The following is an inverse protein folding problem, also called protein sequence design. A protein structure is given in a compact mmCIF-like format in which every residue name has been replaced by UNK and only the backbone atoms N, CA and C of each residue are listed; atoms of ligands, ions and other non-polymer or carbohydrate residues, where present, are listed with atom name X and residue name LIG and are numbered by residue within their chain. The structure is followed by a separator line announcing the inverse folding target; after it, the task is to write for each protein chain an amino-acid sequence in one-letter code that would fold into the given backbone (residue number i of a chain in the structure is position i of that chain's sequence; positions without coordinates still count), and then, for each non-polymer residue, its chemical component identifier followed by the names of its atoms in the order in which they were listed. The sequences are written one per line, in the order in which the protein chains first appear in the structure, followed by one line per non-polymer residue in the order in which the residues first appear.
data_IF_404822787598
#
_entry.id   IF_404822787598
#
_cell.length_a   1.000
_cell.length_b   1.000
_cell.length_c   1.000
_cell.angle_alpha   90.00
_cell.angle_beta   90.00
_cell.angle_gamma   90.00
#
_symmetry.space_group_name_H-M   'P 1'
#
loop_
_entity.id
_entity.type
_entity.pdbx_description
1 polymer ?
#
# COMPACT_ATOMS: atom_id res chain seq x y z
N UNK A 1 -41.95 52.01 -9.78
CA UNK A 1 -41.89 51.93 -11.39
C UNK A 1 -40.79 50.28 -11.68
N UNK A 2 -41.41 48.96 -11.50
CA UNK A 2 -41.31 48.23 -11.75
C UNK A 2 -41.72 47.46 -13.19
N UNK A 3 -40.98 46.91 -14.09
CA UNK A 3 -41.18 46.29 -15.18
C UNK A 3 -40.95 44.63 -15.30
N UNK A 4 -41.55 43.84 -15.17
CA UNK A 4 -41.36 42.12 -16.05
C UNK A 4 -41.63 42.37 -17.31
N UNK A 5 -41.04 41.11 -18.08
CA UNK A 5 -42.22 41.08 -19.34
C UNK A 5 -43.26 39.94 -19.00
N UNK A 6 -44.74 40.01 -18.69
CA UNK A 6 -44.89 39.23 -18.69
C UNK A 6 -45.80 38.69 -20.55
N UNK A 7 -46.04 37.69 -20.60
CA UNK A 7 -46.08 37.46 -21.81
C UNK A 7 -47.42 36.59 -22.19
N UNK A 8 -48.57 37.22 -22.38
CA UNK A 8 -50.53 36.93 -22.06
C UNK A 8 -50.89 35.69 -22.57
N UNK A 9 -51.72 35.05 -22.37
CA UNK A 9 -52.54 33.81 -22.29
C UNK A 9 -54.09 34.62 -23.62
N UNK A 10 -54.11 33.87 -24.66
CA UNK A 10 -55.20 34.34 -25.20
C UNK A 10 -56.04 32.90 -25.01
N UNK A 11 -57.28 33.20 -24.94
CA UNK A 11 -58.48 31.95 -24.34
C UNK A 11 -59.14 31.44 -26.01
N UNK A 12 -59.40 30.62 -26.49
CA UNK A 12 -60.23 29.20 -25.82
C UNK A 12 -61.34 28.29 -26.66
N UNK A 13 -61.06 27.48 -26.27
CA UNK A 13 -62.48 26.42 -26.33
C UNK A 13 -62.34 24.76 -25.94
N UNK A 14 -63.28 24.56 -24.67
CA UNK A 14 -63.67 23.14 -24.47
C UNK A 14 -64.75 23.00 -25.61
N UNK A 15 -65.34 21.65 -25.93
CA UNK A 15 -65.30 20.79 -24.86
C UNK A 15 -65.01 19.19 -24.69
N UNK A 16 -64.52 18.16 -24.54
CA UNK A 16 -65.60 17.27 -23.66
C UNK A 16 -64.46 16.74 -22.37
N UNK A 17 -65.13 16.14 -21.18
CA UNK A 17 -64.90 15.11 -20.28
C UNK A 17 -66.23 14.19 -20.51
N UNK A 18 -65.95 13.44 -20.20
CA UNK A 18 -65.20 12.27 -19.27
C UNK A 18 -64.69 10.93 -19.12
N UNK A 19 -63.34 10.32 -18.29
CA UNK A 19 -63.68 9.01 -17.99
C UNK A 19 -63.08 9.07 -16.72
N UNK A 20 -63.37 8.23 -15.84
CA UNK A 20 -62.86 8.06 -14.10
C UNK A 20 -62.17 6.93 -14.23
N UNK A 21 -61.09 6.78 -13.74
CA UNK A 21 -60.27 5.74 -13.24
C UNK A 21 -60.86 4.94 -12.16
N UNK A 22 -61.00 3.91 -12.57
CA UNK A 22 -62.07 2.94 -11.35
C UNK A 22 -61.04 2.40 -10.14
N UNK A 23 -61.76 2.60 -9.11
CA UNK A 23 -61.30 2.14 -7.41
C UNK A 23 -61.57 0.58 -7.73
N UNK A 24 -60.02 -0.17 -7.64
CA UNK A 24 -59.64 -1.57 -7.28
C UNK A 24 -59.40 -1.97 -5.95
N UNK A 25 -59.85 -1.42 -4.78
CA UNK A 25 -59.41 -2.09 -3.94
C UNK A 25 -60.40 -2.98 -3.10
N UNK A 26 -60.26 -3.79 -3.26
CA UNK A 26 -60.92 -5.53 -2.57
C UNK A 26 -60.26 -6.55 -3.47
N UNK A 27 -59.10 -7.10 -2.77
CA UNK A 27 -59.19 -9.25 -3.11
C UNK A 27 -58.85 -9.77 -1.78
N UNK A 28 -60.41 -10.54 -1.11
CA UNK A 28 -60.32 -11.37 -0.12
C UNK A 28 -59.49 -11.88 0.09
N UNK A 29 -59.11 -12.46 1.50
CA UNK A 29 -57.95 -12.98 1.98
C UNK A 29 -58.58 -14.34 2.17
N UNK A 30 -58.34 -15.49 0.98
CA UNK A 30 -58.06 -16.72 1.37
C UNK A 30 -57.05 -17.68 2.05
N UNK A 31 -57.25 -18.64 3.02
CA UNK A 31 -56.14 -18.90 3.99
C UNK A 31 -55.32 -20.15 3.34
N UNK A 32 -54.21 -20.13 3.14
CA UNK A 32 -53.01 -20.98 2.77
C UNK A 32 -52.78 -21.71 3.81
N UNK A 33 -52.60 -23.14 3.60
CA UNK A 33 -52.24 -24.08 4.69
C UNK A 33 -50.83 -23.88 5.06
N UNK A 34 -50.92 -23.95 6.79
CA UNK A 34 -49.35 -24.24 7.24
C UNK A 34 -48.88 -25.56 6.74
N UNK A 35 -47.08 -25.19 6.21
CA UNK A 35 -46.25 -26.43 6.45
C UNK A 35 -46.40 -26.80 7.69
N UNK A 36 -46.41 -28.25 7.83
CA UNK A 36 -46.15 -29.16 9.15
C UNK A 36 -44.49 -29.11 9.35
N UNK A 37 -43.85 -28.93 10.65
CA UNK A 37 -42.04 -28.71 10.64
C UNK A 37 -41.99 -30.47 10.51
N UNK A 38 -40.95 -30.10 9.68
CA UNK A 38 -39.74 -31.52 9.49
C UNK A 38 -39.26 -32.10 10.88
N UNK A 39 -38.96 -33.24 11.19
CA UNK A 39 -39.14 -33.57 12.36
C UNK A 39 -36.94 -33.47 12.38
N UNK A 40 -36.39 -32.45 13.77
CA UNK A 40 -35.35 -32.22 14.04
C UNK A 40 -33.90 -33.53 14.12
N UNK A 41 -33.68 -33.19 12.73
CA UNK A 41 -31.80 -34.48 12.92
C UNK A 41 -31.37 -33.49 14.11
N UNK A 42 -31.25 -34.49 15.08
CA UNK A 42 -29.82 -34.38 16.14
C UNK A 42 -28.39 -34.44 15.38
N UNK A 43 -28.21 -33.13 15.33
CA UNK A 43 -26.15 -32.66 14.69
C UNK A 43 -25.53 -33.30 15.86
N UNK A 44 -24.41 -34.54 15.35
CA UNK A 44 -23.72 -34.83 16.41
C UNK A 44 -22.69 -33.86 16.44
N UNK A 45 -22.22 -33.96 18.27
CA UNK A 45 -21.06 -33.18 18.49
C UNK A 45 -19.63 -34.00 17.51
N UNK A 46 -19.87 -33.58 16.72
CA UNK A 46 -17.85 -33.79 16.09
C UNK A 46 -16.90 -33.00 17.05
N UNK A 47 -16.22 -34.62 17.69
CA UNK A 47 -15.46 -34.04 18.93
C UNK A 47 -14.05 -33.49 17.87
N UNK A 48 -13.47 -32.55 18.61
CA UNK A 48 -12.16 -31.64 17.79
C UNK A 48 -11.07 -33.14 17.67
N UNK A 49 -11.61 -33.51 16.32
CA UNK A 49 -10.16 -34.65 16.03
C UNK A 49 -9.02 -33.56 15.45
N UNK A 50 -7.83 -33.29 16.33
CA UNK A 50 -6.26 -33.41 15.78
C UNK A 50 -5.99 -32.04 15.47
N UNK A 51 -5.42 -31.43 16.35
CA UNK A 51 -4.04 -30.01 16.20
C UNK A 51 -4.12 -29.49 15.02
N UNK A 52 -4.66 -28.76 14.62
CA UNK A 52 -4.24 -27.42 13.27
C UNK A 52 -2.61 -27.34 14.02
N UNK A 53 -1.65 -27.69 12.90
CA UNK A 53 -0.62 -26.62 13.19
C UNK A 53 -0.66 -25.51 13.70
N UNK A 54 -0.45 -24.81 14.74
CA UNK A 54 0.10 -23.65 15.29
C UNK A 54 0.34 -22.65 14.28
N UNK A 55 -0.73 -22.01 13.60
CA UNK A 55 -0.37 -20.80 12.40
C UNK A 55 0.15 -19.73 13.23
N UNK A 56 0.48 -19.61 14.31
CA UNK A 56 0.82 -18.80 15.65
C UNK A 56 2.73 -19.13 15.74
N UNK A 57 3.39 -19.52 14.51
CA UNK A 57 4.94 -19.87 14.66
C UNK A 57 5.43 -18.54 14.04
N UNK A 58 6.37 -17.86 14.61
CA UNK A 58 7.15 -17.00 14.07
C UNK A 58 7.80 -17.23 12.80
N UNK A 59 8.03 -18.62 12.68
CA UNK A 59 9.10 -19.07 11.03
C UNK A 59 7.24 -19.22 9.92
N UNK A 60 6.31 -19.48 10.64
CA UNK A 60 4.88 -19.35 9.44
C UNK A 60 4.76 -18.39 8.66
N UNK A 61 4.81 -17.12 9.65
CA UNK A 61 4.86 -15.93 9.41
C UNK A 61 5.74 -15.47 7.88
N UNK A 62 6.70 -15.93 8.00
CA UNK A 62 7.92 -15.94 6.93
C UNK A 62 7.39 -16.88 6.01
N UNK A 63 7.49 -17.92 6.09
CA UNK A 63 6.55 -18.71 5.37
C UNK A 63 5.25 -18.60 4.68
N UNK A 64 4.95 -17.85 4.73
CA UNK A 64 3.58 -16.73 3.82
C UNK A 64 4.43 -16.55 2.58
N UNK A 65 5.52 -15.94 2.91
CA UNK A 65 5.86 -15.08 1.95
C UNK A 65 6.62 -16.21 0.92
N UNK A 66 6.96 -16.94 1.11
CA UNK A 66 7.81 -18.23 0.47
C UNK A 66 6.78 -18.69 -0.63
N UNK A 67 5.28 -19.12 0.37
CA UNK A 67 4.06 -19.48 -0.28
C UNK A 67 3.77 -19.19 -1.14
N UNK A 68 3.93 -17.60 -1.04
CA UNK A 68 3.28 -16.58 -2.05
C UNK A 68 3.99 -16.37 -3.46
N UNK A 69 5.63 -16.69 -3.56
CA UNK A 69 6.38 -17.07 -4.07
C UNK A 69 6.36 -18.17 -5.11
N UNK A 70 5.84 -18.93 -4.06
CA UNK A 70 5.92 -20.28 -5.25
C UNK A 70 4.55 -20.71 -5.75
N UNK A 71 3.49 -19.79 -4.90
CA UNK A 71 2.28 -19.74 -6.27
C UNK A 71 2.24 -18.92 -7.14
N UNK A 72 2.99 -18.05 -7.15
CA UNK A 72 3.29 -17.59 -8.63
C UNK A 72 4.14 -17.75 -9.93
N UNK A 73 4.71 -19.09 -9.03
CA UNK A 73 5.75 -19.86 -10.18
C UNK A 73 4.77 -20.92 -10.11
N UNK A 74 4.04 -21.63 -9.58
CA UNK A 74 2.99 -22.76 -9.81
C UNK A 74 1.43 -22.07 -10.62
N UNK A 75 1.40 -21.23 -10.48
CA UNK A 75 0.07 -20.46 -10.83
C UNK A 75 -0.15 -19.61 -11.74
N UNK A 76 0.98 -18.64 -11.65
CA UNK A 76 1.12 -17.51 -12.58
C UNK A 76 1.09 -18.04 -14.10
N UNK A 77 0.58 -16.93 -14.90
CA UNK A 77 0.78 -16.61 -16.37
C UNK A 77 1.81 -16.17 -17.10
N UNK A 78 2.68 -16.38 -17.74
CA UNK A 78 3.89 -16.07 -18.34
C UNK A 78 3.25 -15.17 -19.51
N UNK A 79 4.01 -13.73 -19.50
CA UNK A 79 3.96 -13.26 -20.20
C UNK A 79 5.13 -12.20 -20.88
N UNK A 80 5.47 -12.46 -22.01
CA UNK A 80 6.63 -11.86 -22.40
C UNK A 80 6.51 -10.32 -22.76
N UNK A 81 7.82 -9.51 -22.55
CA UNK A 81 7.54 -7.99 -23.15
C UNK A 81 9.06 -7.60 -24.21
N UNK A 82 8.48 -6.51 -24.64
CA UNK A 82 9.74 -6.31 -25.41
C UNK A 82 10.97 -6.55 -25.49
N UNK A 83 11.56 -5.65 -23.99
CA UNK A 83 12.90 -6.07 -23.41
C UNK A 83 13.45 -7.22 -23.53
N UNK A 84 12.50 -8.47 -23.81
CA UNK A 84 13.44 -9.60 -23.03
C UNK A 84 13.37 -10.52 -21.62
N UNK A 85 12.50 -8.99 -20.73
CA UNK A 85 12.25 -9.29 -19.22
C UNK A 85 11.34 -10.65 -19.18
N UNK A 86 10.26 -9.95 -19.42
CA UNK A 86 9.18 -10.93 -19.14
C UNK A 86 8.34 -11.07 -17.56
N UNK A 87 7.60 -11.50 -17.61
CA UNK A 87 6.69 -12.01 -16.42
C UNK A 87 6.20 -13.16 -16.41
N UNK A 88 6.56 -14.15 -14.82
CA UNK A 88 5.08 -14.77 -14.64
C UNK A 88 4.36 -13.77 -13.28
N UNK A 89 3.23 -13.90 -14.08
CA UNK A 89 2.27 -13.39 -12.86
C UNK A 89 0.66 -13.60 -12.41
N UNK A 90 0.23 -13.52 -11.02
CA UNK A 90 -1.19 -13.55 -10.87
C UNK A 90 -1.62 -12.17 -10.58
N UNK A 91 -2.83 -12.16 -10.12
CA UNK A 91 -3.88 -11.05 -10.11
C UNK A 91 -5.04 -10.74 -9.00
N UNK A 92 -4.38 -10.15 -8.33
CA UNK A 92 -4.32 -10.70 -6.56
C UNK A 92 -4.16 -11.53 -5.81
N UNK A 93 -3.50 -11.12 -4.76
CA UNK A 93 -2.79 -11.70 -3.71
C UNK A 93 -2.83 -10.93 -2.09
N UNK A 94 -2.92 -11.54 -1.11
CA UNK A 94 -2.79 -10.96 0.12
C UNK A 94 -2.00 -11.41 1.28
N UNK A 95 -1.08 -10.81 1.68
CA UNK A 95 -0.43 -11.28 2.90
C UNK A 95 -0.92 -11.07 4.45
N UNK A 96 -0.55 -11.78 5.33
CA UNK A 96 -0.95 -10.97 6.57
C UNK A 96 0.38 -11.02 7.63
N UNK A 97 0.81 -9.91 8.50
CA UNK A 97 2.19 -9.88 9.10
C UNK A 97 1.30 -9.80 10.71
N UNK A 98 1.46 -10.81 11.50
CA UNK A 98 1.31 -10.22 12.84
C UNK A 98 2.81 -9.29 13.45
N UNK A 99 2.56 -7.81 13.80
CA UNK A 99 3.99 -7.45 14.19
C UNK A 99 4.15 -7.45 15.59
N UNK A 100 3.06 -8.28 16.37
CA UNK A 100 3.30 -8.77 17.98
C UNK A 100 4.63 -9.70 18.37
N UNK A 101 4.71 -10.52 17.13
CA UNK A 101 5.58 -11.54 16.94
C UNK A 101 6.60 -11.15 16.70
N UNK A 102 7.15 -9.92 16.22
CA UNK A 102 8.44 -9.49 15.62
C UNK A 102 8.18 -8.46 14.21
N UNK A 103 9.52 -8.24 14.26
CA UNK A 103 9.66 -7.16 12.92
C UNK A 103 9.61 -7.79 11.71
N UNK A 104 8.38 -7.70 10.45
CA UNK A 104 8.48 -8.93 9.16
C UNK A 104 9.76 -8.52 8.41
N UNK A 105 10.89 -8.50 8.50
CA UNK A 105 11.73 -8.02 8.09
C UNK A 105 12.19 -9.72 7.33
N UNK A 106 12.27 -9.85 6.24
CA UNK A 106 12.70 -11.36 5.23
C UNK A 106 14.12 -11.72 6.16
N UNK A 107 13.69 -13.30 6.91
CA UNK A 107 15.44 -13.50 7.31
C UNK A 107 15.92 -14.74 6.00
N UNK A 108 15.18 -15.35 4.73
CA UNK A 108 15.80 -15.86 3.77
C UNK A 108 16.35 -15.06 2.80
N UNK A 109 17.07 -14.12 2.86
CA UNK A 109 17.46 -12.59 2.25
C UNK A 109 17.63 -11.66 2.97
N UNK A 110 18.76 -11.38 3.34
CA UNK A 110 19.31 -9.85 3.33
C UNK A 110 18.24 -9.11 2.73
N UNK A 111 17.64 -7.91 3.57
CA UNK A 111 17.02 -6.93 3.53
C UNK A 111 17.67 -5.88 4.04
N UNK A 112 18.10 -4.55 2.78
CA UNK A 112 18.78 -3.29 3.06
C UNK A 112 18.11 -2.21 4.18
N UNK A 113 17.71 -2.37 5.73
CA UNK A 113 16.77 -1.83 6.21
C UNK A 113 17.32 0.00 6.59
N UNK A 114 18.94 0.08 5.96
CA UNK A 114 18.57 1.84 6.13
C UNK A 114 17.99 2.41 4.54
N UNK A 115 18.49 1.68 3.48
CA UNK A 115 17.27 2.36 2.70
C UNK A 115 15.72 2.02 3.29
N UNK A 116 15.34 1.13 3.45
CA UNK A 116 14.33 0.99 3.97
C UNK A 116 13.25 2.24 4.25
N UNK A 117 14.37 2.62 5.58
CA UNK A 117 14.13 3.55 6.67
C UNK A 117 14.37 5.16 5.76
N UNK A 118 15.39 5.44 4.98
CA UNK A 118 15.67 6.78 4.64
C UNK A 118 14.63 6.81 3.76
N UNK A 119 14.63 5.54 2.83
CA UNK A 119 13.19 6.14 1.74
C UNK A 119 11.67 6.53 2.11
N UNK A 120 11.17 5.69 3.44
CA UNK A 120 10.01 5.83 4.28
C UNK A 120 10.56 7.62 4.44
N UNK A 121 11.10 7.75 5.75
CA UNK A 121 11.12 8.97 6.18
C UNK A 121 11.35 10.35 4.70
N UNK A 122 12.10 10.18 3.64
CA UNK A 122 11.97 10.61 2.51
C UNK A 122 10.33 11.18 1.78
N UNK A 123 9.60 10.00 1.77
CA UNK A 123 8.26 10.04 1.92
C UNK A 123 7.87 10.66 2.80
N UNK A 124 7.58 10.69 4.09
CA UNK A 124 7.45 11.38 5.18
C UNK A 124 7.37 12.92 5.55
N UNK A 125 8.56 12.82 4.79
CA UNK A 125 9.00 15.01 4.75
C UNK A 125 8.51 15.17 3.50
N UNK A 126 7.55 14.67 2.76
CA UNK A 126 7.07 15.21 1.38
C UNK A 126 8.17 15.87 0.31
N UNK A 127 9.29 15.07 0.12
CA UNK A 127 10.30 15.23 -0.53
C UNK A 127 10.12 14.46 -2.28
N UNK A 128 10.44 15.16 -3.08
CA UNK A 128 10.45 14.62 -4.72
C UNK A 128 11.91 14.54 -5.07
N UNK A 129 12.91 15.27 -4.46
CA UNK A 129 13.95 15.15 -4.92
C UNK A 129 14.87 14.70 -4.26
N UNK A 130 15.92 13.68 -5.45
CA UNK A 130 16.80 12.48 -4.61
C UNK A 130 17.95 12.89 -4.18
N UNK A 131 18.24 14.25 -3.75
CA UNK A 131 19.28 14.62 -3.45
C UNK A 131 19.82 14.79 -1.64
N UNK A 132 18.60 14.31 -1.03
CA UNK A 132 18.91 13.67 -0.15
C UNK A 132 19.11 12.49 0.26
N UNK A 133 18.34 11.36 -0.84
CA UNK A 133 19.15 9.98 -0.78
C UNK A 133 20.06 9.52 -1.03
N UNK A 134 20.62 10.22 -2.18
CA UNK A 134 21.64 10.27 -2.12
C UNK A 134 22.93 10.73 -1.50
N UNK A 135 22.88 11.84 -0.89
CA UNK A 135 23.60 12.19 0.58
C UNK A 135 23.29 11.16 1.95
N UNK A 136 22.63 10.41 1.31
CA UNK A 136 22.38 9.30 2.59
C UNK A 136 22.99 7.68 2.14
N UNK A 137 23.65 7.82 0.99
CA UNK A 137 23.91 6.76 -0.22
C UNK A 137 22.98 5.78 -0.57
N UNK A 138 21.61 6.38 -0.84
CA UNK A 138 20.75 5.26 -1.48
C UNK A 138 20.28 6.32 -2.87
N UNK A 139 20.88 5.39 -3.67
CA UNK A 139 20.51 4.98 -4.74
C UNK A 139 19.41 4.40 -5.89
N UNK A 140 18.13 4.15 -4.89
CA UNK A 140 17.31 3.24 -5.63
C UNK A 140 16.19 3.99 -6.56
N UNK A 141 16.37 5.29 -6.55
CA UNK A 141 15.78 6.68 -7.12
C UNK A 141 16.14 6.96 -8.73
N UNK A 142 17.77 6.52 -8.60
CA UNK A 142 18.45 7.60 -9.35
C UNK A 142 18.36 6.97 -10.60
N UNK A 143 17.63 6.22 -11.30
CA UNK A 143 17.58 5.56 -12.71
C UNK A 143 16.50 6.73 -13.76
N UNK A 144 15.45 7.00 -12.84
CA UNK A 144 14.23 8.00 -13.60
C UNK A 144 15.02 8.98 -14.10
N UNK A 145 15.63 10.06 -12.95
CA UNK A 145 16.07 10.99 -13.29
C UNK A 145 17.59 10.98 -13.80
N UNK A 146 18.43 10.12 -13.68
CA UNK A 146 19.28 9.84 -14.64
C UNK A 146 18.78 9.90 -16.26
N UNK A 147 17.74 8.55 -16.24
CA UNK A 147 16.97 8.88 -17.54
C UNK A 147 16.68 10.09 -18.53
N UNK A 148 16.23 10.56 -17.60
CA UNK A 148 15.77 12.53 -18.16
C UNK A 148 16.38 13.45 -18.82
N UNK A 149 18.19 12.72 -17.85
CA UNK A 149 18.96 14.11 -17.90
C UNK A 149 19.84 13.36 -19.13
N UNK A 150 19.73 11.41 -19.45
CA UNK A 150 20.02 11.18 -20.72
C UNK A 150 19.72 11.99 -22.06
N UNK A 151 18.29 12.21 -21.69
CA UNK A 151 17.38 12.08 -22.86
C UNK A 151 17.05 13.57 -23.44
N UNK A 152 17.28 14.52 -22.32
CA UNK A 152 16.95 15.81 -22.38
C UNK A 152 18.44 16.55 -23.06
N UNK A 153 19.75 15.47 -22.86
CA UNK A 153 21.51 16.31 -22.95
C UNK A 153 21.76 15.53 -23.76
N UNK A 154 21.67 14.67 -23.38
CA UNK A 154 22.71 13.48 -24.73
C UNK A 154 24.12 13.02 -23.76
N UNK A 155 24.12 13.43 -22.63
CA UNK A 155 25.33 13.14 -21.99
C UNK A 155 25.01 11.71 -21.53
N UNK A 156 26.08 10.85 -21.48
CA UNK A 156 26.54 9.41 -21.32
C UNK A 156 26.92 9.71 -19.97
N UNK A 157 26.74 10.19 -18.95
CA UNK A 157 27.34 10.60 -17.54
C UNK A 157 27.06 9.16 -16.66
N UNK A 158 28.43 8.47 -16.18
CA UNK A 158 27.75 7.34 -15.43
C UNK A 158 26.49 8.17 -13.98
N UNK A 159 26.16 6.71 -13.76
CA UNK A 159 25.21 6.94 -12.52
C UNK A 159 26.01 7.42 -11.21
N UNK A 160 27.30 6.94 -11.15
CA UNK A 160 28.22 7.27 -9.99
C UNK A 160 28.28 9.03 -9.90
N UNK A 161 28.86 9.32 -11.33
CA UNK A 161 28.98 10.92 -11.55
C UNK A 161 27.72 11.91 -11.47
N UNK A 162 26.46 11.58 -11.78
CA UNK A 162 24.92 12.04 -12.15
C UNK A 162 25.22 12.02 -10.51
N UNK A 163 25.09 10.94 -9.43
CA UNK A 163 24.88 10.83 -7.95
C UNK A 163 26.08 11.91 -7.45
N UNK A 164 27.00 11.87 -7.39
CA UNK A 164 27.69 13.35 -7.06
C UNK A 164 27.85 14.23 -7.54
N UNK A 165 26.86 14.81 -8.43
CA UNK A 165 26.57 16.05 -8.92
C UNK A 165 25.32 16.12 -8.37
N UNK A 166 24.61 15.40 -8.11
CA UNK A 166 23.30 15.79 -7.37
C UNK A 166 23.58 15.77 -5.97
N UNK A 167 24.42 15.13 -5.11
CA UNK A 167 25.03 15.40 -3.64
C UNK A 167 25.53 16.72 -3.31
N UNK A 168 26.35 16.98 -4.23
CA UNK A 168 27.30 18.08 -4.64
C UNK A 168 27.00 19.71 -5.08
N UNK A 169 26.04 19.62 -6.21
CA UNK A 169 25.75 20.99 -6.89
C UNK A 169 24.20 20.99 -6.35
N UNK A 170 23.25 21.90 -5.74
CA UNK A 170 22.04 22.27 -5.58
C UNK A 170 21.31 22.56 -6.61
N UNK A 171 21.95 23.15 -7.68
CA UNK A 171 21.71 23.37 -8.63
C UNK A 171 21.15 22.72 -9.63
N UNK A 172 22.30 21.63 -9.88
CA UNK A 172 22.07 20.18 -10.53
C UNK A 172 21.23 19.36 -10.01
N UNK A 173 21.30 19.62 -8.98
CA UNK A 173 19.96 18.48 -7.88
C UNK A 173 18.63 19.28 -8.22
N UNK A 174 18.50 20.61 -8.11
CA UNK A 174 17.18 21.43 -8.22
C UNK A 174 16.33 20.95 -9.90
N UNK A 175 17.76 21.01 -10.70
CA UNK A 175 17.16 20.79 -12.40
C UNK A 175 16.52 19.25 -12.71
N UNK A 176 17.81 18.39 -11.72
CA UNK A 176 17.75 17.22 -12.36
C UNK A 176 17.05 16.19 -11.37
N UNK A 177 17.19 16.41 -10.03
CA UNK A 177 17.13 15.22 -9.15
C UNK A 177 15.29 15.16 -8.73
N UNK A 178 14.71 16.34 -9.40
CA UNK A 178 13.15 16.02 -9.19
C UNK A 178 12.14 15.02 -10.06
N UNK A 179 11.28 14.24 -9.38
CA UNK A 179 11.07 12.79 -9.44
C UNK A 179 9.74 13.44 -10.01
N UNK A 180 9.15 14.75 -9.97
CA UNK A 180 7.74 15.25 -9.78
C UNK A 180 6.91 14.85 -8.65
N UNK A 181 5.49 14.63 -8.92
CA UNK A 181 4.65 14.73 -7.91
C UNK A 181 4.34 12.76 -7.24
N UNK A 182 5.23 12.16 -7.06
CA UNK A 182 5.71 11.34 -6.56
C UNK A 182 5.05 10.84 -4.97
N UNK A 183 5.48 9.88 -4.07
CA UNK A 183 4.40 9.65 -2.84
C UNK A 183 4.87 10.74 -1.78
N UNK A 184 5.56 11.81 -1.46
CA UNK A 184 6.26 12.83 -1.22
C UNK A 184 5.01 13.77 -1.48
N UNK A 185 5.01 14.14 -2.35
CA UNK A 185 4.16 15.09 -2.61
C UNK A 185 2.54 14.37 -2.41
N UNK A 186 2.06 13.55 -2.85
CA UNK A 186 0.76 12.87 -2.89
C UNK A 186 0.35 12.46 -1.17
N UNK A 187 1.43 12.19 -0.46
CA UNK A 187 1.31 12.10 1.23
C UNK A 187 1.09 13.25 1.97
N UNK A 188 1.57 14.38 1.54
CA UNK A 188 2.29 15.56 2.40
C UNK A 188 1.42 17.01 1.63
N UNK A 189 1.39 16.90 0.40
CA UNK A 189 1.02 17.95 -0.55
C UNK A 189 0.08 17.41 -1.29
N UNK A 190 -0.80 16.95 -1.07
CA UNK A 190 -1.78 16.46 -2.17
C UNK A 190 -2.63 17.91 -2.79
N UNK A 191 -2.82 17.81 -4.02
CA UNK A 191 -3.69 18.56 -4.38
C UNK A 191 -5.25 18.69 -4.59
N UNK A 192 -6.26 19.89 -4.27
CA UNK A 192 -7.17 19.77 -4.24
C UNK A 192 -7.94 21.05 -4.94
N UNK A 193 -9.49 21.05 -4.89
CA UNK A 193 -9.77 21.78 -5.38
C UNK A 193 -9.90 23.19 -4.41
N UNK A 194 -9.84 22.96 -3.27
CA UNK A 194 -10.02 23.76 -2.03
C UNK A 194 -8.72 24.12 -1.61
N UNK A 195 -7.38 23.29 -2.17
CA UNK A 195 -6.04 23.57 -1.97
C UNK A 195 -5.23 22.25 -1.23
N UNK A 196 -4.58 22.79 -0.73
CA UNK A 196 -3.43 21.69 -0.63
C UNK A 196 -3.77 20.85 0.76
N UNK A 197 -3.35 19.06 0.55
CA UNK A 197 -3.98 18.79 2.28
C UNK A 197 -2.58 17.81 1.98
N UNK A 198 -2.30 17.80 3.70
CA UNK A 198 -1.45 16.76 4.23
C UNK A 198 -2.50 15.59 4.73
N UNK A 199 -2.15 14.53 3.96
CA UNK A 199 -2.76 13.32 4.48
C UNK A 199 -2.07 12.68 5.60
N UNK A 200 -1.18 13.04 5.85
CA UNK A 200 -0.08 11.94 7.03
C UNK A 200 -0.83 12.79 8.17
N UNK A 201 -0.55 14.15 8.40
CA UNK A 201 -0.96 15.24 9.60
C UNK A 201 -2.34 14.50 9.84
N UNK A 202 -3.14 14.68 8.62
CA UNK A 202 -4.88 14.28 9.01
C UNK A 202 -4.93 12.85 9.75
N UNK A 203 -4.22 11.92 9.20
CA UNK A 203 -4.33 10.95 9.67
C UNK A 203 -4.06 10.72 11.32
N UNK A 204 -2.21 11.15 11.28
CA UNK A 204 -1.56 10.99 12.53
C UNK A 204 -2.65 11.61 13.84
N UNK A 205 -3.11 13.10 13.49
CA UNK A 205 -4.70 13.37 14.15
C UNK A 205 -5.51 12.57 14.40
N UNK A 206 -5.85 11.85 13.28
CA UNK A 206 -7.10 11.25 13.40
C UNK A 206 -7.01 9.76 13.64
N UNK A 207 -6.07 9.14 14.23
CA UNK A 207 -5.68 7.78 15.16
C UNK A 207 -5.80 8.87 16.38
N UNK A 208 -5.11 9.57 17.09
CA UNK A 208 -5.19 10.51 18.49
C UNK A 208 -6.92 10.60 18.57
N UNK A 209 -7.64 11.29 17.77
CA UNK A 209 -8.70 12.27 18.21
C UNK A 209 -10.26 11.15 17.86
N UNK A 210 -9.84 10.34 16.64
CA UNK A 210 -11.30 9.66 16.18
C UNK A 210 -10.91 8.31 15.64
N UNK A 211 -10.05 7.45 16.63
CA UNK A 211 -9.29 6.26 16.29
C UNK A 211 -10.14 5.16 15.58
N UNK A 212 -11.41 4.90 15.89
CA UNK A 212 -12.08 4.14 15.17
C UNK A 212 -13.16 4.68 13.88
N UNK A 213 -12.48 5.44 13.65
CA UNK A 213 -13.07 6.22 12.10
C UNK A 213 -12.73 5.19 10.81
N UNK A 214 -13.53 5.11 9.71
CA UNK A 214 -13.21 3.84 8.92
C UNK A 214 -12.61 4.50 7.87
N UNK A 215 -12.39 5.91 7.83
CA UNK A 215 -11.51 7.14 6.87
C UNK A 215 -10.28 7.18 7.24
N UNK A 216 -9.66 6.24 7.79
CA UNK A 216 -8.34 6.50 7.63
C UNK A 216 -7.18 5.92 6.95
N UNK A 217 -7.48 6.65 5.74
CA UNK A 217 -6.85 6.72 4.25
C UNK A 217 -5.70 7.72 3.77
N UNK A 218 -5.24 6.78 3.39
CA UNK A 218 -3.97 7.95 2.77
C UNK A 218 -4.07 7.46 0.82
N UNK A 219 -3.96 8.36 0.19
CA UNK A 219 -3.73 7.98 -1.16
C UNK A 219 -2.84 8.56 -1.43
N UNK A 220 -1.83 7.70 -2.60
CA UNK A 220 -0.42 8.33 -3.44
C UNK A 220 -1.29 8.45 -4.76
N UNK A 221 -2.51 8.06 -5.17
CA UNK A 221 -2.82 8.05 -6.60
C UNK A 221 -3.74 9.32 -6.90
N UNK A 222 -3.22 10.37 -7.49
CA UNK A 222 -4.19 11.53 -8.37
C UNK A 222 -4.21 11.45 -9.04
N UNK A 223 -5.09 11.21 -9.78
CA UNK A 223 -5.57 10.97 -11.36
C UNK A 223 -4.91 11.93 -12.27
N UNK A 224 -5.12 13.12 -11.92
CA UNK A 224 -5.17 14.17 -12.86
C UNK A 224 -3.59 14.69 -12.68
N UNK A 225 -2.60 13.80 -12.29
CA UNK A 225 -1.11 14.44 -11.75
C UNK A 225 -0.37 13.25 -12.39
N UNK A 226 -1.12 11.65 -12.78
CA UNK A 226 -0.44 10.46 -12.43
C UNK A 226 0.85 10.43 -13.58
N UNK A 227 0.28 11.03 -14.40
CA UNK A 227 1.37 11.08 -16.18
C UNK A 227 2.75 12.18 -15.59
N UNK A 228 2.14 12.82 -14.83
CA UNK A 228 3.63 14.03 -14.33
C UNK A 228 4.84 13.53 -13.75
N UNK A 229 3.88 12.23 -12.97
CA UNK A 229 5.33 11.43 -12.10
C UNK A 229 6.00 10.43 -12.79
N UNK A 230 7.09 10.22 -12.94
CA UNK A 230 8.40 9.72 -13.01
C UNK A 230 8.31 8.70 -13.04
N UNK A 231 7.44 7.95 -12.28
CA UNK A 231 7.07 6.79 -11.86
C UNK A 231 5.73 7.22 -10.75
N UNK A 232 4.39 6.30 -11.90
CA UNK A 232 3.45 6.55 -11.00
C UNK A 232 3.06 5.13 -9.58
N UNK A 233 2.78 5.56 -8.72
CA UNK A 233 2.53 4.89 -7.40
C UNK A 233 2.46 3.25 -7.43
N UNK A 234 3.61 3.06 -7.51
CA UNK A 234 2.75 1.27 -7.20
C UNK A 234 2.28 0.63 -6.23
N UNK A 235 2.50 1.22 -4.96
CA UNK A 235 1.39 1.39 -3.76
C UNK A 235 0.38 2.57 -3.29
N UNK A 236 -0.32 2.44 -4.29
CA UNK A 236 -1.45 3.95 -4.68
C UNK A 236 -2.12 4.00 -3.06
N UNK A 237 -2.38 3.58 -2.05
CA UNK A 237 -3.49 3.55 -1.03
C UNK A 237 -3.05 2.83 0.18
N UNK A 238 -2.80 3.51 1.28
CA UNK A 238 -3.51 2.18 2.46
C UNK A 238 -3.66 3.26 3.32
N UNK A 239 -4.68 2.18 4.68
CA UNK A 239 -5.95 2.30 5.53
C UNK A 239 -5.49 1.65 6.60
N UNK A 240 -5.62 2.43 7.55
CA UNK A 240 -5.29 2.06 9.03
C UNK A 240 -6.75 2.29 9.70
N UNK A 241 -6.46 0.77 10.97
CA UNK A 241 -8.05 0.39 12.15
C UNK A 241 -7.31 0.03 12.94
N UNK A 242 -8.10 1.02 13.99
CA UNK A 242 -7.70 0.86 15.57
C UNK A 242 -8.43 -0.32 15.89
N UNK A 243 -8.29 -1.20 16.49
CA UNK A 243 -9.21 -2.34 17.98
C UNK A 243 -8.41 -1.51 19.16
N UNK A 244 -9.88 -2.11 19.55
CA UNK A 244 -9.94 -2.20 21.45
C UNK A 244 -10.29 -0.57 22.20
N UNK A 245 -10.17 -0.15 22.44
CA UNK A 245 -10.47 1.09 23.45
C UNK A 245 -9.11 2.27 23.63
N UNK A 246 -9.85 3.15 24.11
CA UNK A 246 -8.17 4.03 24.61
C UNK A 246 -7.49 3.50 25.76
N UNK A 247 -6.27 3.39 25.28
CA UNK A 247 -5.18 3.06 26.34
C UNK A 247 -5.16 1.17 26.35
N UNK A 248 -5.65 0.56 25.49
CA UNK A 248 -5.13 -0.31 24.69
C UNK A 248 -5.31 -0.70 23.08
N UNK A 249 -5.29 -0.08 22.52
CA UNK A 249 -5.80 0.41 21.35
C UNK A 249 -4.70 -0.37 20.37
N UNK A 250 -4.74 -1.18 19.55
CA UNK A 250 -4.11 -1.78 18.86
C UNK A 250 -4.33 -1.40 17.43
N UNK A 251 -3.44 -0.49 16.75
CA UNK A 251 -3.16 -0.35 14.88
C UNK A 251 -2.84 -1.56 14.56
N UNK A 252 -3.62 -1.67 13.41
CA UNK A 252 -3.61 -2.88 11.93
C UNK A 252 -3.32 -1.33 10.97
N UNK A 253 -2.68 -2.02 9.49
CA UNK A 253 -2.33 -0.85 8.12
C UNK A 253 -2.68 -1.74 7.37
N UNK A 254 -3.72 -1.99 6.72
CA UNK A 254 -3.34 -2.53 4.86
C UNK A 254 -2.83 -1.77 4.21
N UNK A 255 -2.46 -1.90 2.93
CA UNK A 255 -1.75 -1.00 1.94
C UNK A 255 -2.21 -2.07 1.03
N UNK A 256 -2.39 -1.17 -0.07
CA UNK A 256 -3.01 -1.35 -1.37
C UNK A 256 -1.61 -1.31 -2.45
N UNK A 257 -1.25 -2.31 -3.25
CA UNK A 257 -0.50 -2.30 -4.64
C UNK A 257 -0.90 -2.92 -5.89
N UNK A 258 -0.83 -1.88 -6.75
CA UNK A 258 -1.27 -2.33 -8.14
C UNK A 258 -0.40 -3.35 -8.91
N UNK A 259 0.93 -2.63 -8.78
CA UNK A 259 1.79 -3.69 -8.87
C UNK A 259 3.09 -3.85 -8.22
N UNK A 260 3.49 -5.82 -8.31
CA UNK A 260 4.64 -5.66 -7.49
C UNK A 260 5.08 -6.94 -7.90
N UNK A 261 6.57 -6.06 -7.95
CA UNK A 261 8.17 -6.94 -8.02
C UNK A 261 8.40 -8.02 -6.58
N UNK A 262 7.80 -9.31 -6.96
CA UNK A 262 7.61 -9.93 -5.92
C UNK A 262 8.88 -10.26 -4.94
N UNK A 263 10.03 -10.33 -6.08
CA UNK A 263 11.39 -10.63 -5.42
C UNK A 263 12.19 -9.73 -5.05
N UNK A 264 12.11 -8.32 -5.83
CA UNK A 264 12.96 -7.42 -5.25
C UNK A 264 12.38 -6.15 -4.31
N UNK A 265 10.82 -5.80 -4.90
CA UNK A 265 10.57 -4.95 -4.69
C UNK A 265 9.86 -5.31 -3.36
N UNK A 266 8.70 -6.31 -3.48
CA UNK A 266 7.72 -6.21 -2.23
C UNK A 266 9.12 -6.88 -0.35
N UNK A 267 9.77 -7.46 -0.41
CA UNK A 267 10.31 -7.44 0.69
C UNK A 267 10.71 -5.66 1.17
N UNK A 268 10.83 -5.33 0.53
CA UNK A 268 11.00 -3.87 1.36
C UNK A 268 9.98 -3.21 1.17
N UNK A 269 8.70 -3.51 0.29
CA UNK A 269 7.71 -2.88 0.49
C UNK A 269 6.93 -2.86 2.01
N UNK A 270 7.42 -4.43 2.28
CA UNK A 270 6.69 -4.66 3.93
C UNK A 270 7.58 -4.50 5.05
N UNK A 271 9.06 -4.24 4.70
CA UNK A 271 9.32 -3.57 5.60
C UNK A 271 9.16 -2.28 6.15
N UNK A 272 8.79 -0.93 5.10
CA UNK A 272 8.29 0.04 4.79
C UNK A 272 7.21 0.06 5.58
N UNK A 273 6.28 -0.87 5.10
CA UNK A 273 5.23 -0.48 5.79
C UNK A 273 4.83 -1.39 7.14
N UNK A 274 5.76 -2.28 7.51
CA UNK A 274 5.39 -2.69 8.99
C UNK A 274 6.22 -1.06 10.17
N UNK A 275 7.51 -0.64 9.32
CA UNK A 275 8.31 0.28 9.90
C UNK A 275 6.77 1.94 9.98
N UNK A 276 6.01 2.02 9.30
CA UNK A 276 5.66 3.03 8.66
C UNK A 276 3.98 2.82 10.42
N UNK A 277 3.40 1.58 10.18
CA UNK A 277 2.56 1.39 11.07
C UNK A 277 3.53 1.52 12.48
N UNK A 278 4.10 1.02 13.02
CA UNK A 278 4.97 1.24 13.85
C UNK A 278 5.24 2.66 14.51
N UNK A 279 5.74 3.70 13.42
CA UNK A 279 5.43 4.92 13.63
C UNK A 279 3.93 5.36 14.35
N UNK A 280 3.56 5.46 13.48
CA UNK A 280 1.93 5.97 13.44
C UNK A 280 1.41 5.46 14.80
N UNK A 281 2.06 4.15 15.25
CA UNK A 281 1.74 3.65 16.66
C UNK A 281 2.02 4.31 17.47
N UNK A 282 3.14 4.58 17.71
CA UNK A 282 3.74 5.62 18.50
C UNK A 282 3.16 6.64 18.50
N UNK A 283 2.86 7.57 17.63
CA UNK A 283 2.76 8.82 17.28
C UNK A 283 1.19 9.08 17.92
N UNK A 284 0.18 7.83 17.50
CA UNK A 284 -0.86 7.96 18.19
C UNK A 284 -0.91 7.00 19.91
N UNK A 285 -0.22 6.82 20.43
CA UNK A 285 0.14 5.99 21.78
C UNK A 285 -0.61 4.42 21.89
N UNK A 286 -0.46 3.99 20.59
CA UNK A 286 -1.13 3.17 20.18
C UNK A 286 0.07 1.48 20.33
N UNK A 287 -0.81 0.43 20.01
CA UNK A 287 0.31 -0.67 20.05
C UNK A 287 0.60 -1.36 18.95
N UNK A 288 1.06 -1.89 18.25
CA UNK A 288 1.21 -2.53 16.49
C UNK A 288 0.60 -3.56 16.52
N UNK A 289 -0.45 -3.93 15.54
CA UNK A 289 -1.31 -5.03 15.56
C UNK A 289 -0.80 -5.76 14.34
N UNK A 290 -1.33 -5.84 13.35
CA UNK A 290 -1.19 -6.15 11.96
C UNK A 290 -1.15 -5.38 10.26
N UNK A 291 -0.25 -6.02 9.66
CA UNK A 291 0.09 -5.69 8.47
C UNK A 291 -0.64 -6.08 7.61
N UNK A 292 -1.15 -6.04 6.87
CA UNK A 292 -1.88 -6.23 5.29
C UNK A 292 -1.71 -6.07 4.33
N UNK A 293 -1.00 -7.00 3.30
CA UNK A 293 -0.46 -6.38 1.75
C UNK A 293 -1.99 -6.78 1.27
N UNK A 294 -2.08 -6.33 -0.01
CA UNK A 294 -3.67 -6.33 -0.93
C UNK A 294 -2.74 -6.09 -2.16
N UNK A 295 -2.15 -6.62 -2.76
CA UNK A 295 -1.15 -7.10 -4.46
C UNK A 295 -2.07 -7.10 -5.09
N UNK A 296 -2.14 -6.64 -6.43
CA UNK A 296 -2.92 -6.37 -7.59
C UNK A 296 -2.50 -7.52 -8.91
N UNK A 297 -1.16 -6.60 -9.63
CA UNK A 297 -0.58 -7.22 -10.77
C UNK A 297 0.70 -7.64 -9.38
N UNK A 298 1.00 -9.24 -9.65
CA UNK A 298 1.79 -9.75 -8.69
C UNK A 298 2.90 -10.54 -9.50
N UNK A 299 4.06 -10.47 -9.60
CA UNK A 299 4.80 -10.75 -11.29
C UNK A 299 6.22 -11.24 -10.14
N UNK A 300 7.13 -12.48 -10.62
CA UNK A 300 8.29 -12.38 -10.35
C UNK A 300 8.86 -12.26 -11.97
N UNK A 301 9.97 -11.66 -12.37
CA UNK A 301 10.81 -11.45 -13.46
C UNK A 301 11.25 -12.66 -13.85
N UNK A 302 11.22 -12.92 -15.26
CA UNK A 302 12.12 -14.56 -15.77
C UNK A 302 13.45 -14.33 -15.23
N UNK A 303 14.20 -12.95 -15.77
CA UNK A 303 15.55 -13.45 -15.07
C UNK A 303 15.76 -12.98 -13.59
N UNK A 304 14.62 -12.78 -12.67
CA UNK A 304 14.81 -13.70 -11.56
C UNK A 304 14.42 -14.87 -10.90
N UNK A 305 14.16 -15.69 -11.94
CA UNK A 305 13.46 -17.02 -11.08
C UNK A 305 14.18 -17.76 -10.45
N UNK A 306 15.52 -18.13 -11.00
CA UNK A 306 16.47 -18.66 -10.52
C UNK A 306 16.89 -18.45 -8.83
N UNK A 307 17.15 -16.99 -8.61
CA UNK A 307 17.49 -16.54 -7.15
C UNK A 307 15.89 -16.89 -5.93
N UNK A 308 14.46 -16.78 -6.67
CA UNK A 308 13.81 -17.01 -6.22
C UNK A 308 13.49 -18.41 -6.04
N UNK A 309 14.08 -19.59 -6.68
CA UNK A 309 13.72 -20.89 -6.52
C UNK A 309 14.79 -21.28 -5.32
N UNK A 310 16.32 -20.68 -5.24
CA UNK A 310 17.08 -20.70 -4.49
C UNK A 310 16.48 -19.83 -3.18
N UNK A 311 15.75 -18.67 -3.18
CA UNK A 311 15.25 -18.24 -1.95
C UNK A 311 13.97 -19.38 -1.54
N UNK A 312 13.61 -19.89 -2.10
CA UNK A 312 12.60 -21.17 -1.83
C UNK A 312 13.18 -22.45 -0.98
N UNK A 313 14.85 -22.54 -1.15
CA UNK A 313 15.10 -23.56 -0.36
C UNK A 313 15.83 -23.64 0.88
N UNK A 314 15.27 -22.03 1.54
CA UNK A 314 16.10 -21.62 2.16
C UNK A 314 15.03 -21.56 3.81
N UNK A 315 15.72 -22.11 4.68
CA UNK A 315 14.76 -22.18 5.81
C UNK A 315 15.07 -20.61 6.46
N UNK A 316 13.78 -19.72 7.06
CA UNK A 316 13.31 -18.69 7.17
C UNK A 316 13.57 -18.95 9.05
N UNK A 317 15.09 -17.76 9.69
CA UNK A 317 15.23 -17.96 10.67
C UNK A 317 13.91 -16.98 11.54
N UNK A 318 13.98 -16.79 12.68
CA UNK A 318 13.40 -16.14 13.78
C UNK A 318 13.28 -14.48 13.00
N UNK A 319 11.81 -13.95 13.64
CA UNK A 319 11.72 -12.53 13.29
C UNK A 319 12.98 -11.25 14.12
N UNK A 320 13.42 -10.60 13.35
CA UNK A 320 14.35 -9.65 14.39
C UNK A 320 13.46 -8.65 15.36
N UNK A 321 13.71 -7.80 16.05
CA UNK A 321 13.37 -6.83 16.52
C UNK A 321 13.74 -5.24 16.01
N UNK A 322 12.35 -4.76 15.93
CA UNK A 322 12.46 -3.52 16.01
C UNK A 322 12.59 -2.49 17.00
N UNK A 323 13.70 -1.85 17.05
CA UNK A 323 13.53 -0.70 18.14
C UNK A 323 13.51 0.43 17.51
N UNK A 324 12.34 1.71 17.73
CA UNK A 324 11.92 2.65 17.53
C UNK A 324 12.02 3.98 18.46
N UNK A 325 13.40 4.60 18.38
CA UNK A 325 12.92 5.86 19.37
C UNK A 325 12.04 7.15 19.46
N UNK A 326 11.47 7.09 20.39
CA UNK A 326 10.50 8.34 20.38
C UNK A 326 11.06 9.10 20.09
N UNK A 327 9.91 10.06 19.30
CA UNK A 327 10.21 11.42 19.36
C UNK A 327 8.41 12.51 19.13
N UNK A 328 8.34 13.22 19.40
CA UNK A 328 7.31 14.25 19.41
C UNK A 328 6.47 14.32 18.62
N UNK A 329 7.27 14.13 17.15
CA UNK A 329 6.52 14.29 15.79
C UNK A 329 6.65 13.30 14.43
N UNK A 330 5.88 12.71 14.14
CA UNK A 330 6.45 11.74 12.96
C UNK A 330 7.84 12.08 11.96
N UNK A 331 7.63 13.10 11.53
CA UNK A 331 8.22 14.33 10.77
C UNK A 331 9.70 14.81 11.22
N UNK A 332 9.99 14.25 12.38
CA UNK A 332 11.26 14.33 12.88
C UNK A 332 12.22 13.34 13.01
N UNK A 333 11.89 12.40 13.02
CA UNK A 333 12.98 10.41 12.98
C UNK A 333 14.04 10.61 11.99
N UNK A 334 14.70 10.58 12.50
CA UNK A 334 16.18 10.09 11.65
C UNK A 334 16.30 8.34 11.54
N UNK A 335 17.22 8.08 10.32
CA UNK A 335 17.45 6.56 10.13
C UNK A 335 18.24 5.99 11.19
N UNK A 336 18.75 6.69 12.43
CA UNK A 336 19.41 6.34 13.67
C UNK A 336 18.20 6.17 14.69
N UNK A 337 17.16 6.22 14.43
CA UNK A 337 16.08 6.26 15.68
C UNK A 337 15.31 4.79 15.21
N UNK A 338 15.84 3.99 13.95
CA UNK A 338 15.66 2.40 13.82
C UNK A 338 16.71 1.91 14.07
N UNK A 339 16.64 0.91 14.53
CA UNK A 339 17.58 -0.52 15.19
C UNK A 339 16.76 -1.72 14.64
N UNK A 340 18.02 -2.27 14.20
CA UNK A 340 17.25 -3.97 14.03
C UNK A 340 17.69 -4.84 15.48
N UNK A 341 17.09 -5.51 16.36
CA UNK A 341 18.64 -6.33 17.31
C UNK A 341 17.93 -7.95 16.62
N UNK A 342 18.80 -8.70 16.75
CA UNK A 342 18.48 -10.16 16.24
C UNK A 342 18.21 -10.50 15.04
N UNK A 343 18.53 -9.49 14.07
CA UNK A 343 18.90 -9.91 12.58
C UNK A 343 19.94 -11.19 12.22
N UNK A 344 19.28 -12.51 12.34
CA UNK A 344 19.63 -13.27 11.25
C UNK A 344 19.19 -13.65 9.79
N UNK A 345 20.13 -13.66 9.00
CA UNK A 345 19.46 -14.45 7.84
C UNK A 345 20.40 -14.57 7.18
N UNK A 346 20.20 -15.23 5.45
CA UNK A 346 20.69 -15.89 4.81
C UNK A 346 21.16 -15.06 3.66
N UNK A 347 22.82 -14.87 3.46
CA UNK A 347 23.27 -14.70 2.57
C UNK A 347 22.21 -13.74 1.76
N UNK A 348 22.79 -12.29 1.11
CA UNK A 348 21.84 -11.56 0.12
C UNK A 348 21.97 -12.41 -1.38
N UNK A 349 20.86 -12.12 -1.99
CA UNK A 349 20.15 -12.93 -3.20
C UNK A 349 20.35 -11.27 -4.15
N UNK A 350 21.41 -11.38 -5.24
CA UNK A 350 21.11 -10.26 -6.59
C UNK A 350 20.52 -10.53 -7.77
N UNK A 351 20.02 -9.68 -8.06
CA UNK A 351 19.25 -9.76 -9.42
C UNK A 351 19.12 -8.30 -9.96
N UNK A 352 19.12 -8.32 -11.29
CA UNK A 352 18.92 -6.71 -11.87
C UNK A 352 18.04 -6.38 -11.53
N UNK A 353 17.48 -4.99 -11.60
CA UNK A 353 16.60 -4.53 -11.81
C UNK A 353 16.08 -4.47 -12.80
N UNK A 354 14.66 -4.40 -13.16
CA UNK A 354 14.09 -4.55 -14.39
C UNK A 354 13.64 -2.58 -14.48
N UNK A 355 14.07 -2.17 -15.30
CA UNK A 355 13.96 -0.35 -15.73
C UNK A 355 13.07 -0.56 -17.19
#
# INVERSE_FOLDING_TARGET
MPHRPSILVKHGHTPDRPESVPDILKTETRPLCAPQPAPRRRVGVLEPSSRCPSLFSPHAQMRQYLDYLQDILDHGTRHEDRTGTGTIRVFGRQLRFDLTEGFPLLTTKRVWMRGVTEELLWFLRGETNIQSLVQADVSIWTDWPLQRYRDETGDEISQEAFEERIATDDAFAERWGDLGPVYGTQWRDFEGPEGRVDQIERLVRGLRETPHSRRHVVSAWHPAQIEDAALPPCHYAFQCFVEGEPGDGRLSLMWQQRSVDSFLGLPFNIASYALLTRMLAQQAGLTPHELIFNGGDCHIYQNHVEQVEEQLTRTPYDRPTLRLRQRDSIFEHAADDVTIEDYEHHPALTAPIAV
#
